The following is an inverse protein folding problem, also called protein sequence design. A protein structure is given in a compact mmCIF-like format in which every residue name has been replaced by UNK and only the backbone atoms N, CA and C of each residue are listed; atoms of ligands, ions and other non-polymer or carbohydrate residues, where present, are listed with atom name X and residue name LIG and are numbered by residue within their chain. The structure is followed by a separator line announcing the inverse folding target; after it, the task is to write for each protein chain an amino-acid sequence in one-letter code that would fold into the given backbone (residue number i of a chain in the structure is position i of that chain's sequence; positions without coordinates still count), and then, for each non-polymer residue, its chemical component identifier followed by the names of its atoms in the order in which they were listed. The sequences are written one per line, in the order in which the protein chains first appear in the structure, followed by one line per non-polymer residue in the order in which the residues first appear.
data_IF_096757400100
#
_entry.id   IF_096757400100
#
_cell.length_a   1.000
_cell.length_b   1.000
_cell.length_c   1.000
_cell.angle_alpha   90.00
_cell.angle_beta   90.00
_cell.angle_gamma   90.00
#
_symmetry.space_group_name_H-M   'P 1'
#
loop_
_entity.id
_entity.type
_entity.pdbx_description
1 polymer ?
#
# COMPACT_ATOMS: atom_id res chain seq x y z
N UNK A 1 19.15 -7.66 -10.52
CA UNK A 1 17.62 -7.42 -10.58
C UNK A 1 17.74 -6.53 -9.69
N UNK A 2 17.59 -4.88 -10.45
CA UNK A 2 18.09 -3.69 -9.74
C UNK A 2 16.03 -3.50 -8.93
N UNK A 3 16.04 -3.94 -8.05
CA UNK A 3 14.68 -3.37 -7.43
C UNK A 3 15.36 -1.86 -6.80
N UNK A 4 15.23 -0.74 -7.79
CA UNK A 4 14.55 0.56 -7.81
C UNK A 4 13.62 0.97 -7.04
N UNK A 5 14.23 0.67 -5.73
CA UNK A 5 12.61 1.24 -4.68
C UNK A 5 12.83 2.84 -4.73
N UNK A 6 11.60 2.51 -5.42
CA UNK A 6 10.73 3.93 -5.19
C UNK A 6 10.46 4.58 -4.02
N UNK A 7 11.23 5.49 -3.47
CA UNK A 7 11.48 5.90 -1.94
C UNK A 7 10.32 6.57 -2.30
N UNK A 8 8.80 6.28 -1.99
CA UNK A 8 8.13 6.97 -1.26
C UNK A 8 8.13 6.55 0.30
N UNK A 9 8.51 7.99 0.47
CA UNK A 9 8.27 8.19 2.02
C UNK A 9 7.28 7.97 3.03
N UNK A 10 7.37 7.51 3.80
CA UNK A 10 5.70 6.63 3.93
C UNK A 10 5.20 7.44 4.84
N UNK A 11 4.26 7.04 4.42
CA UNK A 11 2.97 8.35 5.07
C UNK A 11 3.12 7.96 6.61
N UNK A 12 2.55 9.41 7.51
CA UNK A 12 2.36 9.10 9.09
C UNK A 12 1.82 8.60 9.31
N UNK A 13 0.59 8.41 8.54
CA UNK A 13 -0.66 7.63 9.15
C UNK A 13 -0.52 6.12 8.79
N UNK A 14 -0.24 6.04 7.65
CA UNK A 14 0.58 4.88 7.58
C UNK A 14 1.46 3.90 8.70
N UNK A 15 2.60 4.51 8.89
CA UNK A 15 3.59 4.12 9.55
C UNK A 15 2.85 4.02 11.58
N UNK A 16 2.03 4.92 11.45
CA UNK A 16 0.91 5.01 12.79
C UNK A 16 0.14 3.55 12.97
N UNK A 17 -1.06 3.36 11.49
CA UNK A 17 -1.45 1.78 11.90
C UNK A 17 -0.97 0.62 11.57
N UNK A 18 0.48 0.69 11.21
CA UNK A 18 1.43 -0.26 11.05
C UNK A 18 2.38 -0.68 12.19
N UNK A 19 2.42 0.69 12.83
CA UNK A 19 3.27 0.24 14.13
C UNK A 19 2.70 -0.47 15.28
N UNK A 20 2.96 -1.22 15.72
CA UNK A 20 2.81 -2.49 16.64
C UNK A 20 1.69 -2.90 16.65
N UNK A 21 1.18 -3.35 15.26
CA UNK A 21 -0.02 -4.03 14.93
C UNK A 21 -1.31 -2.92 15.40
N UNK A 22 -1.34 -1.67 15.86
CA UNK A 22 -1.98 -0.69 16.13
C UNK A 22 -3.33 -1.07 15.53
N UNK A 23 -3.63 -0.75 13.87
CA UNK A 23 -4.45 -1.24 13.26
C UNK A 23 -5.41 -2.87 13.49
N UNK A 24 -4.68 -3.40 13.51
CA UNK A 24 -5.55 -5.36 14.07
C UNK A 24 -5.73 -5.19 15.19
N UNK A 25 -5.09 -4.93 16.18
CA UNK A 25 -5.59 -3.99 17.67
C UNK A 25 -6.96 -3.69 17.80
N UNK A 26 -7.22 -2.30 17.25
CA UNK A 26 -7.94 -1.24 16.88
C UNK A 26 -9.12 -2.43 16.37
N UNK A 27 -9.36 -3.21 15.48
CA UNK A 27 -10.15 -3.91 14.96
C UNK A 27 -10.58 -4.85 16.09
N UNK A 28 -9.56 -5.35 16.55
CA UNK A 28 -9.70 -6.66 17.52
C UNK A 28 -10.31 -6.13 18.68
N UNK A 29 -10.16 -5.04 19.40
CA UNK A 29 -11.07 -4.16 20.40
C UNK A 29 -12.02 -3.55 19.90
N UNK A 30 -12.53 -3.49 18.60
CA UNK A 30 -13.82 -2.82 18.00
C UNK A 30 -14.40 -3.69 17.68
N UNK A 31 -14.37 -5.31 17.88
CA UNK A 31 -15.55 -6.01 16.96
C UNK A 31 -16.56 -5.94 16.62
N UNK A 32 -17.17 -5.42 15.40
CA UNK A 32 -18.79 -5.39 15.01
C UNK A 32 -19.12 -3.82 15.66
N UNK A 33 -18.14 -3.03 15.93
CA UNK A 33 -18.52 -1.80 15.82
C UNK A 33 -17.95 -0.75 14.72
N UNK A 34 -17.34 -1.34 14.16
CA UNK A 34 -16.73 -0.47 13.34
C UNK A 34 -17.30 -1.33 11.78
N UNK A 35 -18.13 0.02 11.47
CA UNK A 35 -18.77 -0.27 9.35
C UNK A 35 -17.46 -0.90 8.19
N UNK A 36 -18.05 -1.70 7.76
CA UNK A 36 -17.16 -1.97 6.79
C UNK A 36 -16.71 -1.29 5.77
N UNK A 37 -16.97 0.06 5.42
CA UNK A 37 -16.54 0.68 4.76
C UNK A 37 -15.38 1.69 5.42
N UNK A 38 -15.58 1.24 6.63
CA UNK A 38 -13.89 1.87 7.21
C UNK A 38 -12.50 1.11 7.35
N UNK A 39 -13.48 -0.39 7.65
CA UNK A 39 -12.22 -0.81 7.25
C UNK A 39 -11.76 -1.71 6.07
N UNK A 40 -12.47 -1.56 4.86
CA UNK A 40 -12.06 -1.45 3.35
C UNK A 40 -11.17 -0.57 2.91
N UNK A 41 -11.81 0.53 3.10
CA UNK A 41 -10.74 1.85 3.52
C UNK A 41 -9.32 2.25 3.30
N UNK A 42 -9.23 1.81 5.08
CA UNK A 42 -8.29 1.93 5.32
C UNK A 42 -7.57 0.67 5.01
N UNK A 43 -7.63 -0.58 4.65
CA UNK A 43 -7.09 -1.51 4.03
C UNK A 43 -6.61 -1.09 2.76
N UNK A 44 -7.39 -0.60 2.31
CA UNK A 44 -7.21 0.01 0.59
C UNK A 44 -5.64 1.07 0.71
N UNK A 45 -5.70 2.04 1.72
CA UNK A 45 -4.87 3.08 2.13
C UNK A 45 -3.60 2.33 2.48
N UNK A 46 -3.09 0.85 3.58
CA UNK A 46 -2.24 0.08 3.96
C UNK A 46 -1.40 -0.63 2.38
N UNK A 47 -2.42 -0.93 1.11
CA UNK A 47 -2.15 -1.68 0.29
C UNK A 47 -1.69 -0.58 -0.71
N UNK A 48 -1.94 0.75 -0.55
CA UNK A 48 -1.93 1.68 -1.62
C UNK A 48 -0.25 1.83 -2.08
N UNK A 49 -0.04 1.49 -3.47
CA UNK A 49 0.96 0.94 -4.08
C UNK A 49 1.95 -0.05 -4.00
N UNK A 50 1.02 -1.08 -3.57
CA UNK A 50 1.25 -2.42 -3.73
C UNK A 50 0.91 -2.87 -5.42
N UNK A 51 2.09 -3.39 -5.58
CA UNK A 51 2.02 -3.88 -7.54
C UNK A 51 0.47 -5.20 -7.86
N UNK A 52 0.67 -5.80 -6.86
CA UNK A 52 -0.42 -6.67 -6.52
C UNK A 52 -1.61 -6.55 -6.68
N UNK A 53 -1.99 -5.03 -6.89
CA UNK A 53 -3.28 -5.00 -7.05
C UNK A 53 -3.42 -4.33 -8.16
N UNK A 54 -2.55 -4.18 -9.13
CA UNK A 54 -2.04 -3.63 -10.69
C UNK A 54 -1.23 -2.29 -10.67
N UNK A 55 -1.05 -2.33 -11.48
CA UNK A 55 0.19 -1.46 -12.01
C UNK A 55 0.36 -1.61 -13.40
N UNK A 56 0.51 0.06 -13.98
CA UNK A 56 0.88 0.34 -15.33
C UNK A 56 2.50 0.16 -16.04
N UNK A 57 3.08 -0.70 -16.86
CA UNK A 57 4.26 -0.81 -17.29
C UNK A 57 4.85 0.13 -18.37
N UNK A 58 6.09 0.52 -18.32
CA UNK A 58 6.30 1.95 -19.35
C UNK A 58 7.88 0.97 -19.85
N UNK A 59 7.42 1.04 -20.79
CA UNK A 59 8.55 0.42 -21.54
C UNK A 59 9.27 1.81 -22.48
N UNK A 60 10.55 1.63 -22.08
CA UNK A 60 11.21 2.77 -23.42
C UNK A 60 11.48 1.48 -23.97
N UNK A 61 11.39 2.72 -25.61
CA UNK A 61 11.69 2.12 -27.09
C UNK A 61 13.33 1.75 -27.44
N UNK A 62 14.15 2.90 -26.96
CA UNK A 62 15.61 2.53 -27.38
C UNK A 62 16.17 2.12 -26.14
N UNK A 63 16.01 1.31 -25.10
CA UNK A 63 16.53 0.68 -24.13
C UNK A 63 15.84 -0.30 -23.37
N UNK A 64 16.11 -0.99 -22.84
CA UNK A 64 16.02 -2.06 -22.53
C UNK A 64 14.95 -2.22 -21.09
N UNK A 65 15.39 -1.04 -20.50
CA UNK A 65 14.39 -0.58 -19.40
C UNK A 65 12.96 -0.14 -19.34
N UNK A 66 12.49 -1.25 -18.13
CA UNK A 66 10.74 -1.20 -17.90
C UNK A 66 10.58 -0.65 -16.39
N UNK A 67 9.62 -0.15 -16.64
CA UNK A 67 9.63 0.48 -14.91
C UNK A 67 8.14 0.24 -14.60
N UNK A 68 7.87 -0.69 -13.79
CA UNK A 68 6.03 -0.99 -13.40
C UNK A 68 5.78 0.27 -12.16
N UNK A 69 4.52 0.88 -12.72
CA UNK A 69 4.03 2.22 -11.70
C UNK A 69 2.62 1.77 -11.14
N UNK A 70 2.38 1.48 -10.16
CA UNK A 70 1.21 1.41 -9.10
C UNK A 70 0.20 1.97 -10.13
N UNK A 71 -1.20 1.45 -9.68
CA UNK A 71 -2.20 2.17 -9.88
C UNK A 71 -2.66 3.35 -8.93
#
# INVERSE_FOLDING_TARGET
MVEKSIRIEMNKLKAIFLDNNNWENFLKNNKGKIRQVIIKEVDKFLHCGDLSNGFRVYKCEACPNVKHVPI
#
